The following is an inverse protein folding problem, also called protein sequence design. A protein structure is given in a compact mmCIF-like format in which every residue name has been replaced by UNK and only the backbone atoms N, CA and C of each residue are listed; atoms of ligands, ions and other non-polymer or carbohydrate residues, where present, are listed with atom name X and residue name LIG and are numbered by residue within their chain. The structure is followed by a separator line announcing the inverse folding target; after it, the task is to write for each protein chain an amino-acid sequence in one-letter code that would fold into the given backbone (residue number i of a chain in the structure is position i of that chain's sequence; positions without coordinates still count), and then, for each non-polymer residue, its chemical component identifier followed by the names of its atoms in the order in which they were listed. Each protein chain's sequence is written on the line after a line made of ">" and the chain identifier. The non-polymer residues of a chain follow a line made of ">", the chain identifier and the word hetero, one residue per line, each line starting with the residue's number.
data_IF_512470324047
#
_entry.id   IF_512470324047
#
_cell.length_a   1.000
_cell.length_b   1.000
_cell.length_c   1.000
_cell.angle_alpha   90.00
_cell.angle_beta   90.00
_cell.angle_gamma   90.00
#
_symmetry.space_group_name_H-M   'P 1'
#
loop_
_entity.id
_entity.type
_entity.pdbx_description
1 polymer ?
#
# COMPACT_ATOMS: atom_id res chain seq x y z
N UNK A 1 -14.09 -11.26 1.51
CA UNK A 1 -12.98 -11.88 1.53
C UNK A 1 -12.15 -11.56 -0.08
N UNK A 2 -11.68 -11.02 -0.37
CA UNK A 2 -11.07 -11.16 -1.69
C UNK A 2 -10.37 -12.29 -1.95
N UNK A 3 -10.91 -12.88 -3.12
CA UNK A 3 -10.86 -14.17 -3.81
C UNK A 3 -9.54 -14.31 -4.48
N UNK A 4 -8.46 -14.93 -3.36
CA UNK A 4 -7.25 -14.97 -3.86
C UNK A 4 -6.67 -15.89 -4.85
N UNK A 5 -7.95 -17.28 -4.75
CA UNK A 5 -7.43 -18.54 -5.33
C UNK A 5 -7.60 -18.24 -6.32
N UNK A 6 -9.34 -17.74 -7.20
CA UNK A 6 -9.31 -17.18 -8.48
C UNK A 6 -8.22 -16.10 -9.04
N UNK A 7 -7.68 -14.93 -8.37
CA UNK A 7 -6.72 -14.50 -8.76
C UNK A 7 -5.37 -15.44 -9.06
N UNK A 8 -4.86 -16.41 -8.22
CA UNK A 8 -3.89 -17.24 -8.55
C UNK A 8 -4.27 -18.15 -9.35
N UNK A 9 -5.41 -18.54 -9.80
CA UNK A 9 -5.51 -19.66 -11.00
C UNK A 9 -5.87 -18.51 -12.36
N UNK A 10 -6.25 -17.40 -12.33
CA UNK A 10 -6.15 -16.45 -13.43
C UNK A 10 -4.62 -16.46 -13.75
N UNK A 11 -3.67 -15.84 -13.19
CA UNK A 11 -2.55 -15.48 -13.46
C UNK A 11 -2.14 -17.36 -13.90
N UNK A 12 -2.51 -18.20 -13.32
CA UNK A 12 -1.89 -19.83 -13.61
C UNK A 12 -2.22 -19.58 -15.50
N UNK A 13 -3.49 -19.23 -15.18
CA UNK A 13 -3.62 -19.37 -16.61
C UNK A 13 -2.92 -18.39 -17.52
N UNK A 14 -2.48 -17.21 -17.51
CA UNK A 14 -2.16 -16.50 -18.20
C UNK A 14 -0.41 -16.65 -18.60
N UNK A 15 -0.31 -17.96 -17.10
CA UNK A 15 1.08 -18.38 -17.50
C UNK A 15 1.45 -19.33 -18.32
N UNK A 16 0.30 -19.70 -18.82
CA UNK A 16 0.35 -21.00 -20.05
C UNK A 16 0.54 -20.53 -21.65
N UNK A 17 -0.18 -19.40 -21.63
CA UNK A 17 -0.02 -18.52 -22.87
C UNK A 17 1.21 -18.57 -23.57
N UNK A 18 1.43 -19.11 -24.81
CA UNK A 18 2.76 -18.90 -25.58
C UNK A 18 3.48 -17.17 -25.10
N UNK A 19 4.50 -17.05 -24.72
CA UNK A 19 5.07 -15.82 -24.45
C UNK A 19 4.74 -15.37 -23.14
N UNK A 20 4.32 -16.00 -22.53
CA UNK A 20 3.77 -15.15 -21.09
C UNK A 20 4.87 -15.38 -20.14
N UNK A 21 5.26 -13.99 -20.03
CA UNK A 21 5.98 -13.63 -19.03
C UNK A 21 6.55 -14.90 -17.79
N UNK A 22 7.61 -15.25 -17.49
CA UNK A 22 7.73 -16.45 -16.65
C UNK A 22 7.08 -16.11 -15.17
N UNK A 23 7.23 -14.77 -14.79
CA UNK A 23 6.56 -14.35 -13.53
C UNK A 23 5.24 -14.42 -13.10
N UNK A 24 4.48 -14.66 -14.49
CA UNK A 24 2.62 -15.12 -14.23
C UNK A 24 2.94 -16.46 -13.39
N UNK A 25 3.43 -17.10 -13.88
CA UNK A 25 3.49 -18.52 -13.00
C UNK A 25 4.22 -18.58 -11.34
N UNK A 26 5.24 -18.00 -11.39
CA UNK A 26 5.61 -17.45 -10.07
C UNK A 26 4.49 -16.59 -9.25
N UNK A 27 3.83 -15.56 -9.45
CA UNK A 27 2.46 -15.00 -9.20
C UNK A 27 1.33 -16.17 -8.63
N UNK A 28 1.04 -17.02 -9.49
CA UNK A 28 -0.26 -17.65 -9.43
C UNK A 28 0.42 -18.82 -8.52
N UNK A 29 1.86 -18.95 -8.27
CA UNK A 29 1.89 -20.14 -7.16
C UNK A 29 2.34 -19.61 -6.06
N UNK A 30 2.62 -17.92 -5.29
CA UNK A 30 2.82 -17.52 -4.38
C UNK A 30 1.20 -16.89 -4.32
N UNK A 31 0.33 -16.49 -5.12
CA UNK A 31 -1.06 -16.47 -4.67
C UNK A 31 -1.81 -17.38 -3.82
N UNK A 32 -1.49 -18.26 -4.40
CA UNK A 32 -1.83 -19.81 -3.86
C UNK A 32 -1.51 -20.27 -2.46
N UNK A 33 -0.19 -19.52 -2.01
CA UNK A 33 0.32 -19.96 -1.00
C UNK A 33 0.58 -18.77 0.22
N UNK A 34 0.11 -17.75 -0.71
CA UNK A 34 0.38 -16.90 0.77
C UNK A 34 -0.44 -15.42 0.89
N UNK A 35 -1.83 -15.74 0.29
CA UNK A 35 -3.18 -15.21 0.29
C UNK A 35 -2.88 -14.18 1.84
N UNK A 36 -2.99 -12.80 1.62
CA UNK A 36 -2.89 -12.25 2.94
C UNK A 36 -1.63 -11.28 3.42
N UNK A 37 -0.91 -12.00 3.02
CA UNK A 37 0.65 -11.67 3.45
C UNK A 37 1.35 -10.45 2.94
N UNK A 38 1.51 -9.53 3.63
CA UNK A 38 2.40 -8.39 3.27
C UNK A 38 3.26 -8.30 2.59
N UNK A 39 4.64 -9.05 3.33
CA UNK A 39 5.73 -9.29 3.09
C UNK A 39 5.97 -10.00 1.41
N UNK A 40 4.92 -11.49 1.74
CA UNK A 40 5.32 -12.17 -0.01
C UNK A 40 4.98 -11.07 -1.23
N UNK A 41 3.16 -10.28 -0.77
CA UNK A 41 3.38 -9.09 -1.80
C UNK A 41 3.98 -8.05 -2.19
N UNK A 42 4.90 -7.52 -1.59
CA UNK A 42 6.18 -6.84 -1.43
C UNK A 42 7.27 -7.16 -2.10
N UNK A 43 7.54 -8.84 -1.70
CA UNK A 43 8.52 -9.41 -2.37
C UNK A 43 7.94 -9.76 -4.12
N UNK A 44 7.13 -9.96 -4.44
CA UNK A 44 6.16 -10.66 -5.44
C UNK A 44 6.39 -8.76 -6.16
N UNK A 45 6.40 -7.83 -6.48
CA UNK A 45 6.03 -6.72 -6.79
C UNK A 45 7.62 -5.92 -6.87
N UNK A 46 8.22 -5.73 -5.83
CA UNK A 46 9.75 -5.35 -5.95
C UNK A 46 10.20 -6.33 -7.04
N UNK A 47 9.98 -7.54 -7.07
CA UNK A 47 10.72 -8.58 -8.26
C UNK A 47 10.12 -8.25 -9.29
N UNK A 48 9.03 -7.93 -9.48
CA UNK A 48 7.89 -7.50 -10.71
C UNK A 48 9.17 -6.49 -11.28
N UNK A 49 9.00 -5.50 -10.57
CA UNK A 49 9.54 -4.17 -11.08
C UNK A 49 10.79 -4.18 -11.18
N UNK A 50 12.21 -4.92 -10.64
CA UNK A 50 13.21 -5.33 -11.35
C UNK A 50 13.49 -5.91 -12.07
N UNK A 51 12.62 -6.73 -12.80
CA UNK A 51 12.84 -7.78 -13.81
C UNK A 51 12.34 -7.27 -15.18
N UNK A 52 11.28 -6.30 -15.16
CA UNK A 52 10.77 -6.22 -16.37
C UNK A 52 10.93 -4.87 -16.90
N UNK A 53 10.95 -4.92 -18.42
CA UNK A 53 11.84 -3.98 -19.29
C UNK A 53 10.61 -3.09 -19.79
N UNK A 54 9.26 -3.82 -18.93
CA UNK A 54 7.96 -2.98 -20.12
C UNK A 54 7.69 -1.84 -18.65
N UNK A 55 7.59 -0.36 -19.49
CA UNK A 55 7.33 0.48 -18.74
C UNK A 55 6.05 0.65 -17.87
N UNK A 56 4.88 0.01 -18.26
CA UNK A 56 3.56 -0.02 -17.98
C UNK A 56 3.71 -1.37 -17.30
N UNK A 57 4.20 -2.52 -17.30
CA UNK A 57 4.42 -3.33 -16.00
C UNK A 57 5.10 -2.93 -14.82
N UNK A 58 6.18 -1.96 -14.97
CA UNK A 58 6.85 -1.35 -13.86
C UNK A 58 6.37 -0.64 -13.20
N UNK A 59 5.60 0.60 -14.16
CA UNK A 59 4.77 1.42 -13.07
C UNK A 59 3.48 0.90 -12.27
N UNK A 60 2.85 0.03 -12.46
CA UNK A 60 1.90 -1.22 -12.40
C UNK A 60 2.23 -1.64 -10.91
N UNK A 61 3.57 -2.08 -10.82
CA UNK A 61 4.11 -2.68 -10.03
C UNK A 61 4.89 -1.76 -8.54
N UNK A 62 5.46 -0.99 -9.34
CA UNK A 62 5.92 0.54 -8.78
C UNK A 62 4.02 0.92 -8.00
N UNK A 63 3.27 1.28 -8.38
CA UNK A 63 2.24 1.37 -7.74
C UNK A 63 1.59 0.31 -6.72
N UNK A 64 1.74 -0.63 -6.93
CA UNK A 64 1.61 -1.82 -5.61
C UNK A 64 2.38 -1.26 -4.29
N UNK A 65 3.54 -1.44 -5.06
CA UNK A 65 4.74 -0.92 -3.87
C UNK A 65 4.12 0.01 -3.02
N UNK A 66 4.55 1.39 -3.42
CA UNK A 66 3.53 2.66 -2.93
C UNK A 66 2.49 2.48 -2.24
N UNK A 67 1.41 1.67 -2.34
CA UNK A 67 0.03 1.23 -1.83
C UNK A 67 0.40 0.29 -0.59
N UNK A 68 1.50 -0.62 -0.36
CA UNK A 68 2.20 -1.94 0.53
C UNK A 68 2.85 -0.49 1.54
N UNK A 69 3.51 0.33 0.76
CA UNK A 69 4.09 1.27 2.01
C UNK A 69 3.13 2.10 2.73
N UNK A 70 2.30 2.73 2.04
CA UNK A 70 1.35 3.27 2.79
C UNK A 70 0.27 2.59 3.70
N UNK A 71 -0.02 1.78 3.47
CA UNK A 71 -0.79 0.55 4.15
C UNK A 71 -0.24 0.08 5.70
N UNK A 72 1.43 -0.08 5.37
CA UNK A 72 2.20 -0.20 6.69
C UNK A 72 2.68 1.31 7.52
N UNK A 73 2.78 2.05 6.42
CA UNK A 73 2.77 3.24 7.09
C UNK A 73 1.54 3.98 8.40
N UNK A 74 0.10 3.80 7.36
CA UNK A 74 -0.55 3.79 8.63
C UNK A 74 -1.02 3.69 9.65
N UNK A 75 -0.80 1.73 9.06
CA UNK A 75 -0.70 1.31 10.72
C UNK A 75 -0.06 1.48 11.71
N UNK A 76 1.67 1.48 11.39
CA UNK A 76 2.25 1.84 12.32
C UNK A 76 1.83 3.27 13.31
N UNK A 77 1.44 4.29 12.17
CA UNK A 77 1.05 5.58 13.12
C UNK A 77 -0.35 5.53 13.81
N UNK A 78 -1.40 4.84 13.21
CA UNK A 78 -2.39 4.82 14.05
C UNK A 78 -1.98 3.84 15.27
N UNK A 79 -1.25 3.03 15.21
CA UNK A 79 -0.52 2.02 16.35
C UNK A 79 -0.36 3.29 17.82
N UNK A 80 0.63 4.36 17.29
CA UNK A 80 1.34 5.18 17.78
C UNK A 80 -0.02 6.41 18.21
N UNK A 81 -0.99 6.59 17.51
CA UNK A 81 -1.91 7.16 17.86
C UNK A 81 -2.24 6.30 19.03
N UNK A 82 -3.03 5.34 18.81
CA UNK A 82 -3.90 4.29 19.85
C UNK A 82 -2.61 4.37 21.09
N UNK A 83 -1.70 4.49 21.33
CA UNK A 83 -0.55 4.47 22.52
C UNK A 83 -0.53 5.61 23.11
N UNK A 84 -0.27 7.12 21.97
CA UNK A 84 -0.92 8.34 22.94
C UNK A 84 -1.89 8.20 23.81
N UNK A 85 -3.24 7.61 23.41
CA UNK A 85 -4.07 8.32 23.59
C UNK A 85 -4.17 7.14 25.04
N UNK A 86 -4.03 6.12 24.89
CA UNK A 86 -3.66 5.10 26.61
C UNK A 86 -2.96 5.78 27.58
N UNK A 87 -1.98 6.73 26.78
CA UNK A 87 -1.02 6.81 28.25
C UNK A 87 -1.97 8.43 28.40
N UNK A 88 -2.70 9.67 27.90
CA UNK A 88 -2.85 10.65 27.90
C UNK A 88 -4.22 10.67 28.07
N UNK A 89 -4.94 9.80 27.94
CA UNK A 89 -6.83 9.55 27.75
C UNK A 89 -6.90 10.66 26.84
N UNK A 90 -6.24 10.96 25.91
CA UNK A 90 -6.74 11.62 24.62
C UNK A 90 -6.22 11.45 23.59
N UNK A 91 -6.74 11.67 22.42
CA UNK A 91 -6.31 11.58 20.77
C UNK A 91 -5.28 12.87 20.73
N UNK A 92 -3.87 12.43 20.28
CA UNK A 92 -3.27 13.54 19.07
C UNK A 92 -4.21 14.39 18.66
N UNK A 93 -3.96 15.93 18.64
CA UNK A 93 -4.17 17.06 18.01
C UNK A 93 -3.84 16.89 16.24
N UNK A 94 -2.38 16.90 16.89
CA UNK A 94 -1.96 17.07 14.97
C UNK A 94 -0.83 15.83 15.31
N UNK A 95 0.29 15.66 14.25
CA UNK A 95 1.70 14.79 14.61
C UNK A 95 2.30 15.58 15.29
N UNK A 96 2.47 16.82 15.55
CA UNK A 96 3.28 17.55 16.35
C UNK A 96 3.59 16.90 17.85
N UNK A 97 1.81 16.60 18.31
CA UNK A 97 1.89 16.56 19.54
C UNK A 97 2.38 14.76 19.72
N UNK A 98 2.41 14.06 18.62
CA UNK A 98 3.22 12.71 18.68
C UNK A 98 4.63 13.08 19.00
N UNK A 99 5.10 13.87 18.17
CA UNK A 99 6.76 14.96 17.96
C UNK A 99 7.03 14.48 19.30
N UNK A 100 6.54 15.57 19.61
CA UNK A 100 6.54 16.18 21.64
C UNK A 100 6.29 15.39 22.21
N UNK A 101 5.59 14.07 22.27
CA UNK A 101 5.53 12.70 22.71
C UNK A 101 6.83 11.94 22.71
N UNK A 102 7.52 11.70 22.02
CA UNK A 102 8.84 11.14 21.67
C UNK A 102 8.32 10.39 20.93
N UNK A 103 7.43 9.57 20.22
CA UNK A 103 6.96 9.03 19.15
C UNK A 103 6.60 9.20 17.85
N UNK A 104 7.13 10.13 17.37
CA UNK A 104 7.60 10.30 16.29
C UNK A 104 8.69 11.26 15.78
N UNK A 105 9.43 11.05 14.65
CA UNK A 105 10.46 12.37 14.42
C UNK A 105 10.15 13.24 13.17
N UNK A 106 9.23 13.86 13.66
CA UNK A 106 8.83 14.74 12.46
C UNK A 106 6.72 14.35 11.94
N UNK A 107 6.88 15.24 10.92
CA UNK A 107 5.29 14.69 10.06
C UNK A 107 5.80 13.34 9.16
N UNK A 108 5.04 12.43 9.53
CA UNK A 108 5.33 11.72 8.51
C UNK A 108 4.28 11.75 6.96
N UNK A 109 5.37 11.20 6.16
CA UNK A 109 4.97 11.84 5.03
C UNK A 109 4.94 10.23 3.83
N UNK A 110 3.91 10.26 2.60
CA UNK A 110 3.61 8.83 2.03
C UNK A 110 4.59 8.39 0.72
N UNK A 111 4.87 7.75 0.39
CA UNK A 111 5.89 7.72 -0.89
C UNK A 111 6.20 8.38 -2.35
N UNK A 112 4.81 9.34 -1.97
CA UNK A 112 5.66 10.39 -2.66
C UNK A 112 5.76 11.71 -2.29
N UNK A 113 6.01 12.03 -1.20
CA UNK A 113 6.67 13.35 -0.36
C UNK A 113 5.19 13.79 0.38
N UNK A 114 4.00 13.41 0.05
CA UNK A 114 2.50 14.32 0.94
C UNK A 114 2.83 14.20 2.05
N UNK A 115 2.69 14.68 3.15
CA UNK A 115 2.28 14.93 4.18
C UNK A 115 1.21 14.28 4.87
N UNK A 116 1.01 12.69 5.20
CA UNK A 116 -0.30 12.26 5.78
C UNK A 116 -0.98 13.15 7.05
N UNK A 117 -2.67 13.09 6.84
CA UNK A 117 -3.44 13.83 7.82
C UNK A 117 -3.68 12.93 8.75
N UNK A 118 -3.61 13.59 9.86
CA UNK A 118 -4.45 12.76 10.73
C UNK A 118 -5.93 13.44 11.28
N UNK A 119 -6.53 12.77 11.56
CA UNK A 119 -8.14 13.19 11.49
C UNK A 119 -8.56 13.17 13.14
N UNK A 120 -9.67 13.83 13.22
CA UNK A 120 -9.82 14.04 14.89
C UNK A 120 -10.26 12.73 15.57
N UNK A 121 -10.81 11.47 14.65
CA UNK A 121 -10.87 9.79 15.21
C UNK A 121 -9.64 9.44 15.56
N UNK A 122 -8.54 9.90 15.12
CA UNK A 122 -7.27 8.94 15.79
C UNK A 122 -6.81 8.16 14.01
N UNK A 123 -7.58 8.48 12.44
CA UNK A 123 -7.62 7.61 11.88
C UNK A 123 -6.32 8.38 10.67
N UNK A 124 -5.35 7.99 10.42
CA UNK A 124 -4.44 8.77 9.27
C UNK A 124 -4.37 8.59 8.06
N UNK A 125 -4.86 9.30 7.15
CA UNK A 125 -5.01 9.20 6.12
C UNK A 125 -4.30 10.12 4.73
N UNK A 126 -3.72 9.45 3.69
CA UNK A 126 -3.40 9.94 2.43
C UNK A 126 -4.05 11.62 1.92
N UNK A 127 -3.35 12.09 1.56
CA UNK A 127 -3.76 13.87 1.13
C UNK A 127 -4.58 13.60 -0.35
N UNK A 128 -3.42 13.16 -1.39
CA UNK A 128 -3.48 12.84 -2.65
C UNK A 128 -3.88 11.62 -3.51
N UNK A 129 -5.15 10.91 -2.64
CA UNK A 129 -5.64 9.07 -2.44
C UNK A 129 -5.51 8.42 -4.09
N UNK A 130 -6.00 9.49 -5.58
CA UNK A 130 -5.83 9.18 -6.66
C UNK A 130 -4.04 8.88 -7.62
N UNK A 131 -3.22 9.46 -6.96
CA UNK A 131 -1.81 9.04 -6.67
C UNK A 131 -1.29 8.00 -6.19
N UNK A 132 -2.06 7.10 -5.45
CA UNK A 132 -1.57 6.42 -4.73
C UNK A 132 -2.77 5.23 -4.79
N UNK A 133 -2.99 4.26 -6.01
CA UNK A 133 -4.28 3.77 -6.70
C UNK A 133 -3.88 2.22 -5.35
N UNK A 134 -4.69 1.54 -5.28
CA UNK A 134 -4.89 0.14 -4.59
C UNK A 134 -4.43 -0.13 -3.14
N UNK A 135 -4.51 1.33 -2.52
CA UNK A 135 -4.61 0.96 -0.88
C UNK A 135 -5.67 0.30 -0.16
N UNK A 136 -5.23 -0.48 0.80
CA UNK A 136 -6.15 -0.63 1.67
C UNK A 136 -6.59 -0.10 2.84
N UNK A 137 -5.67 0.91 3.46
CA UNK A 137 -5.93 1.72 4.14
C UNK A 137 -5.33 3.24 4.31
N UNK A 138 -5.77 4.26 5.10
CA UNK A 138 -5.35 5.70 4.80
C UNK A 138 -6.20 5.99 3.72
N UNK A 139 -7.29 5.57 3.13
CA UNK A 139 -8.25 6.58 1.80
C UNK A 139 -9.25 7.54 2.86
N UNK A 140 -9.02 8.55 2.71
CA UNK A 140 -10.24 9.94 3.40
C UNK A 140 -11.60 8.64 3.60
N UNK A 141 -12.31 9.39 4.43
CA UNK A 141 -13.59 9.40 4.53
C UNK A 141 -14.18 9.67 2.96
N UNK A 142 -15.17 8.91 2.51
CA UNK A 142 -16.33 8.96 1.41
C UNK A 142 -15.36 9.10 0.15
N UNK A 143 -14.32 8.74 0.12
CA UNK A 143 -13.36 8.62 -1.41
C UNK A 143 -13.96 7.58 -2.35
N UNK A 144 -13.63 7.29 -3.34
CA UNK A 144 -14.34 6.49 -4.43
C UNK A 144 -13.23 6.52 -5.38
N UNK A 145 -12.50 5.11 -5.23
CA UNK A 145 -11.24 5.16 -6.45
C UNK A 145 -12.24 5.67 -8.07
N UNK A 146 -11.38 6.13 -9.14
CA UNK A 146 -11.58 6.26 -10.27
C UNK A 146 -11.83 4.68 -10.67
N UNK A 147 -12.41 4.85 -11.92
CA UNK A 147 -12.47 3.42 -12.50
C UNK A 147 -11.53 2.90 -13.07
N UNK A 148 -10.56 3.63 -13.73
CA UNK A 148 -9.04 3.54 -14.35
C UNK A 148 -7.98 4.07 -13.27
N UNK A 149 -7.21 3.44 -12.87
CA UNK A 149 -6.25 3.67 -11.77
C UNK A 149 -5.31 4.41 -12.49
N UNK A 150 -4.49 5.67 -12.12
CA UNK A 150 -3.83 6.67 -12.61
C UNK A 150 -2.50 6.14 -11.93
N UNK A 151 -1.59 5.39 -13.48
CA UNK A 151 -0.10 4.77 -12.51
C UNK A 151 0.67 6.01 -13.29
N UNK A 152 1.46 6.44 -11.88
CA UNK A 152 2.26 7.04 -12.08
C UNK A 152 3.51 6.63 -12.78
N UNK A 153 4.27 7.06 -13.13
CA UNK A 153 5.72 7.04 -14.28
C UNK A 153 6.82 6.67 -12.93
N UNK A 154 7.76 5.24 -13.39
CA UNK A 154 9.27 5.15 -12.56
C UNK A 154 10.17 5.36 -12.37
N UNK A 155 9.72 7.12 -13.28
CA UNK A 155 11.34 7.68 -14.33
C UNK A 155 11.78 6.81 -15.21
#
# INVERSE_FOLDING_TARGET
>A
LQDYAAAADAFARGSRVPNAHPWLKLMAAQMAEHAGDLQTARMMWTTMYQSTHDRSIKANAAAHLRALQVDEDVSIVEALVARYRDRTGRLPGSFSDLEAAGSLRGTPVDPLGHPYRLMQNGHVVVRVPDDLPFLKKGTPPGYVPPQTPKLLPTD
#
